data_IF_358122482478
#
_entry.id   IF_358122482478
#
_cell.length_a   1.000
_cell.length_b   1.000
_cell.length_c   1.000
_cell.angle_alpha   90.00
_cell.angle_beta   90.00
_cell.angle_gamma   90.00
#
_symmetry.space_group_name_H-M   'P 1'
#
loop_
_entity.id
_entity.type
_entity.pdbx_description
1 polymer ?
#
# COMPACT_ATOMS: atom_id res chain seq x y z
N UNK A 1 62.67 60.13 3.98
CA UNK A 1 62.46 58.62 3.22
C UNK A 1 62.38 58.15 4.52
N UNK A 2 60.90 57.60 4.79
CA UNK A 2 60.36 56.35 6.43
C UNK A 2 60.42 55.15 5.59
N UNK A 3 61.32 54.61 6.84
CA UNK A 3 61.33 52.78 6.66
C UNK A 3 59.92 52.74 6.74
N UNK A 4 59.09 52.27 5.79
CA UNK A 4 57.85 51.43 5.99
C UNK A 4 58.71 50.15 6.87
N UNK A 5 58.27 49.68 8.44
CA UNK A 5 58.82 48.40 9.22
C UNK A 5 58.18 47.38 8.44
N UNK A 6 59.19 45.94 8.53
CA UNK A 6 58.77 45.12 8.11
C UNK A 6 57.08 44.25 8.52
N UNK A 7 56.98 44.72 9.79
CA UNK A 7 55.86 44.67 10.22
C UNK A 7 54.33 44.49 10.02
N UNK A 8 54.65 45.71 8.80
CA UNK A 8 53.20 45.92 8.53
C UNK A 8 53.04 45.11 7.20
N UNK A 9 53.81 44.97 6.34
CA UNK A 9 53.72 43.54 5.34
C UNK A 9 53.33 42.33 5.85
N UNK A 10 53.79 41.46 6.97
CA UNK A 10 53.71 40.54 7.50
C UNK A 10 51.77 40.60 8.26
N UNK A 11 51.24 42.30 8.71
CA UNK A 11 50.00 41.93 9.25
C UNK A 11 49.18 42.07 8.18
N UNK A 12 49.66 43.07 6.62
CA UNK A 12 48.38 42.57 5.49
C UNK A 12 48.79 41.27 4.81
N UNK A 13 49.45 40.50 5.22
CA UNK A 13 49.74 38.71 4.19
C UNK A 13 48.87 38.23 5.63
N UNK A 14 48.70 38.27 6.37
CA UNK A 14 48.64 37.81 7.56
C UNK A 14 46.75 37.51 7.55
N UNK A 15 46.33 39.01 7.19
CA UNK A 15 44.59 39.71 6.50
C UNK A 15 44.45 38.97 6.04
N UNK A 16 45.27 38.89 4.71
CA UNK A 16 44.68 38.03 3.44
C UNK A 16 44.70 36.92 3.14
N UNK A 17 45.49 36.26 4.23
CA UNK A 17 45.14 34.83 4.40
C UNK A 17 44.71 33.91 5.39
N UNK A 18 43.37 35.29 6.11
CA UNK A 18 42.26 34.83 6.53
C UNK A 18 40.97 35.28 5.63
N UNK A 19 41.01 35.35 5.27
CA UNK A 19 40.14 36.26 3.98
C UNK A 19 40.07 35.08 2.49
N UNK A 20 40.88 34.18 2.53
CA UNK A 20 40.83 32.69 1.96
C UNK A 20 40.75 31.51 2.55
N UNK A 21 40.18 31.80 3.81
CA UNK A 21 39.26 30.38 4.87
C UNK A 21 37.89 30.80 4.52
N UNK A 22 37.27 31.77 3.80
CA UNK A 22 35.85 31.68 3.59
C UNK A 22 35.09 31.56 2.84
N UNK A 23 35.76 30.44 1.78
CA UNK A 23 34.74 29.57 0.94
C UNK A 23 34.98 27.96 0.77
N UNK A 24 34.78 27.72 2.40
CA UNK A 24 34.03 26.25 2.64
C UNK A 24 32.53 26.31 1.76
N UNK A 25 32.22 26.03 0.56
CA UNK A 25 31.02 25.31 -0.51
C UNK A 25 30.36 24.95 0.80
N UNK A 26 28.84 25.64 1.17
CA UNK A 26 27.98 24.70 2.20
C UNK A 26 27.87 23.28 1.84
N UNK A 27 28.39 22.20 2.85
CA UNK A 27 28.36 21.07 2.41
C UNK A 27 27.07 20.70 2.07
N UNK A 28 26.86 19.50 0.83
CA UNK A 28 25.78 19.12 -0.08
C UNK A 28 24.64 19.47 1.27
N UNK A 29 23.67 20.17 0.78
CA UNK A 29 22.71 20.58 1.65
C UNK A 29 21.92 18.87 2.10
N UNK A 30 22.38 18.51 3.33
CA UNK A 30 21.69 17.01 3.53
C UNK A 30 19.89 17.41 3.90
N UNK A 31 19.47 17.55 2.70
CA UNK A 31 18.15 17.69 2.19
C UNK A 31 17.27 16.78 3.24
N UNK A 32 16.14 16.85 4.14
CA UNK A 32 15.95 15.86 4.72
C UNK A 32 15.30 14.91 3.93
N UNK A 33 15.47 13.63 4.09
CA UNK A 33 14.84 12.14 4.40
C UNK A 33 13.52 12.53 3.04
N UNK A 34 13.44 12.36 2.12
CA UNK A 34 11.54 11.84 1.36
C UNK A 34 11.09 10.49 2.47
N UNK A 35 9.80 10.94 2.30
CA UNK A 35 9.04 9.48 3.64
C UNK A 35 8.06 8.67 2.58
N UNK A 36 8.10 7.44 3.11
CA UNK A 36 7.46 6.80 2.51
C UNK A 36 7.02 5.64 3.10
N UNK A 37 5.58 5.93 3.43
CA UNK A 37 4.50 5.57 4.27
C UNK A 37 4.01 4.09 3.87
N UNK A 38 3.82 3.29 3.73
CA UNK A 38 3.15 1.91 3.33
C UNK A 38 2.26 0.83 4.40
N UNK A 39 1.97 0.14 3.87
CA UNK A 39 1.30 -1.11 5.02
C UNK A 39 2.32 -2.51 5.06
N UNK A 40 1.89 -2.79 6.44
CA UNK A 40 2.42 -4.00 6.42
C UNK A 40 1.27 -4.91 5.76
N UNK A 41 2.00 -5.59 5.00
CA UNK A 41 1.22 -6.83 4.02
C UNK A 41 1.69 -6.69 2.42
N UNK A 42 0.71 -6.89 1.63
CA UNK A 42 1.04 -7.20 -0.12
C UNK A 42 2.05 -5.74 -0.26
N UNK A 43 1.99 -4.45 0.17
CA UNK A 43 2.45 -3.65 -0.20
C UNK A 43 3.66 -3.65 -0.17
N UNK A 44 4.33 -3.32 0.93
CA UNK A 44 5.46 -4.12 1.82
C UNK A 44 6.30 -5.26 0.99
N UNK A 45 5.54 -6.15 1.15
CA UNK A 45 5.94 -7.40 0.53
C UNK A 45 6.29 -7.54 -1.07
N UNK A 46 5.56 -6.63 -1.88
CA UNK A 46 6.54 -6.13 -3.27
C UNK A 46 7.45 -5.51 -3.53
N UNK A 47 7.43 -4.25 -2.33
CA UNK A 47 8.45 -3.59 -2.08
C UNK A 47 9.93 -4.04 -1.62
N UNK A 48 9.75 -5.18 -1.29
CA UNK A 48 10.88 -5.66 -0.07
C UNK A 48 12.10 -5.66 -0.36
N UNK A 49 12.26 -5.89 -1.48
CA UNK A 49 13.94 -5.48 -2.20
C UNK A 49 14.31 -4.04 -2.30
N UNK A 50 13.26 -3.42 -2.19
CA UNK A 50 13.72 -1.53 -2.52
C UNK A 50 13.68 -1.64 -1.36
N UNK A 51 13.13 -1.89 0.07
CA UNK A 51 13.29 -1.88 1.48
C UNK A 51 14.72 -2.19 1.59
N UNK A 52 15.61 -2.89 1.40
CA UNK A 52 16.40 -4.02 1.57
C UNK A 52 17.61 -3.18 0.95
N UNK A 53 17.02 -2.49 0.07
CA UNK A 53 18.54 -1.73 -0.65
C UNK A 53 18.34 -0.19 -0.13
N UNK A 54 17.20 0.25 0.31
CA UNK A 54 17.21 1.69 0.84
C UNK A 54 17.68 1.71 2.50
N UNK A 55 17.68 0.73 3.12
CA UNK A 55 17.90 0.65 4.27
C UNK A 55 19.71 0.11 4.49
N UNK A 56 20.09 -0.44 3.11
CA UNK A 56 21.40 -0.95 3.44
C UNK A 56 22.70 -0.25 2.22
N UNK A 57 21.57 0.65 1.35
CA UNK A 57 22.44 1.83 0.40
C UNK A 57 22.40 3.04 1.06
N UNK A 58 22.93 4.10 0.03
CA UNK A 58 23.04 5.34 0.30
C UNK A 58 22.83 6.23 -0.72
N UNK A 59 22.16 5.34 -2.02
CA UNK A 59 21.82 5.83 -2.93
C UNK A 59 20.22 6.55 -3.55
N UNK A 60 19.49 6.48 -2.15
CA UNK A 60 18.44 7.51 -2.37
C UNK A 60 18.05 7.71 -0.43
N UNK A 61 17.60 8.88 -0.36
CA UNK A 61 17.63 9.76 0.62
C UNK A 61 16.17 9.42 1.36
N UNK A 62 15.79 8.19 1.17
CA UNK A 62 14.18 7.99 1.68
C UNK A 62 14.68 7.24 2.36
N UNK A 63 13.42 7.75 3.39
CA UNK A 63 13.14 6.70 4.95
C UNK A 63 11.50 5.57 5.02
N UNK A 64 11.56 4.50 5.18
CA UNK A 64 10.53 4.42 4.60
C UNK A 64 9.68 3.84 6.47
N UNK A 65 8.53 3.60 6.24
CA UNK A 65 7.47 3.91 7.52
C UNK A 65 6.51 2.74 7.20
N UNK A 66 6.70 1.72 7.96
CA UNK A 66 5.45 0.61 7.50
C UNK A 66 4.47 0.49 8.65
N UNK A 67 3.53 0.82 8.63
CA UNK A 67 2.39 0.63 9.00
C UNK A 67 1.27 -0.43 9.28
N UNK A 68 0.79 -0.86 10.53
CA UNK A 68 -0.15 -2.46 10.44
C UNK A 68 -1.88 -1.71 9.82
N UNK A 69 -1.97 -0.53 9.59
CA UNK A 69 -3.72 -0.16 9.32
C UNK A 69 -3.47 1.05 8.41
N UNK A 70 -4.73 1.33 7.42
CA UNK A 70 -4.73 2.13 6.65
C UNK A 70 -4.94 3.65 7.02
N UNK A 71 -5.74 4.05 8.18
CA UNK A 71 -5.64 5.02 9.00
C UNK A 71 -4.54 5.68 9.91
N UNK A 72 -3.67 4.92 9.51
CA UNK A 72 -2.50 5.63 10.17
C UNK A 72 -1.52 6.35 9.15
N UNK A 73 -1.58 5.29 8.04
CA UNK A 73 -1.15 5.82 6.14
C UNK A 73 -1.86 7.05 6.18
N UNK A 74 -3.37 7.35 5.96
CA UNK A 74 -4.11 8.28 6.08
C UNK A 74 -3.53 9.55 7.18
N UNK A 75 -3.37 9.22 8.26
CA UNK A 75 -2.87 10.38 9.00
C UNK A 75 -1.56 10.98 8.15
N UNK A 76 -0.59 10.04 7.88
CA UNK A 76 0.62 10.90 7.25
C UNK A 76 0.63 11.79 5.95
N UNK A 77 -0.41 11.51 5.27
CA UNK A 77 -0.75 11.83 4.08
C UNK A 77 -1.63 13.30 4.67
N UNK A 78 -2.64 13.16 5.61
CA UNK A 78 -3.33 14.49 6.00
C UNK A 78 -1.86 15.79 6.67
N UNK A 79 -1.37 15.09 7.56
CA UNK A 79 -0.10 16.09 7.94
C UNK A 79 0.31 16.31 7.10
N UNK A 80 0.73 16.17 5.70
CA UNK A 80 2.00 15.95 4.94
C UNK A 80 2.92 15.92 5.01
N UNK A 81 3.49 14.37 5.90
CA UNK A 81 4.21 14.22 6.47
C UNK A 81 5.23 13.07 5.40
N UNK A 82 4.48 12.36 5.15
CA UNK A 82 5.18 11.96 3.86
C UNK A 82 5.19 12.03 2.40
N UNK A 83 5.97 11.52 1.55
CA UNK A 83 5.72 12.43 0.50
C UNK A 83 5.52 10.87 -0.87
N UNK A 84 5.56 9.96 -0.21
CA UNK A 84 5.02 8.27 -0.88
C UNK A 84 4.22 8.03 -0.01
N UNK A 85 3.04 7.63 -0.42
CA UNK A 85 2.43 6.83 0.15
C UNK A 85 1.36 5.59 -0.34
N UNK A 86 1.45 4.44 0.08
CA UNK A 86 0.74 3.26 -0.35
C UNK A 86 -0.11 3.13 0.24
N UNK A 87 -2.02 3.16 -0.25
CA UNK A 87 -3.07 3.17 0.88
C UNK A 87 -3.61 2.43 -0.22
N UNK A 88 -5.03 2.00 0.17
CA UNK A 88 -6.32 1.73 -1.15
C UNK A 88 -6.87 2.55 -1.73
N UNK A 89 -7.17 2.23 -2.98
CA UNK A 89 -7.49 3.22 -4.28
C UNK A 89 -8.76 3.88 -3.89
N UNK A 90 -9.85 3.09 -3.19
CA UNK A 90 -11.07 3.69 -2.98
C UNK A 90 -10.35 5.22 -1.87
N UNK A 91 -9.39 5.06 -0.59
CA UNK A 91 -9.04 6.09 0.09
C UNK A 91 -8.20 6.85 -0.33
N UNK A 92 -7.35 6.57 -1.54
CA UNK A 92 -6.56 7.59 -2.22
C UNK A 92 -7.57 8.44 -2.89
N UNK A 93 -8.65 8.07 -3.66
CA UNK A 93 -9.80 8.75 -4.14
C UNK A 93 -10.41 9.62 -2.89
N UNK A 94 -10.99 9.20 -1.87
CA UNK A 94 -11.20 9.53 -1.01
C UNK A 94 -10.79 10.84 -0.63
N UNK A 95 -9.31 11.18 -0.11
CA UNK A 95 -8.74 11.82 0.08
C UNK A 95 -8.22 13.04 -1.01
N UNK A 96 -7.92 12.44 -1.85
CA UNK A 96 -7.63 13.41 -3.07
C UNK A 96 -8.96 14.25 -3.47
N UNK A 97 -10.35 13.81 -3.49
CA UNK A 97 -11.59 14.89 -3.27
C UNK A 97 -11.49 15.57 -2.42
N UNK A 98 -10.79 15.36 -1.36
CA UNK A 98 -10.85 16.09 0.02
C UNK A 98 -10.33 17.40 -0.09
N UNK A 99 -8.83 17.18 -1.51
CA UNK A 99 -8.10 18.37 -1.44
C UNK A 99 -7.09 18.34 -1.18
N UNK A 100 -6.00 17.13 -0.85
CA UNK A 100 -5.49 16.61 -0.58
C UNK A 100 -4.27 16.36 -1.92
N UNK A 101 -2.95 17.20 -2.44
CA UNK A 101 -2.41 17.20 -3.61
C UNK A 101 -1.67 16.09 -3.07
N UNK A 102 -1.78 15.24 -3.73
CA UNK A 102 -1.11 13.54 -3.91
C UNK A 102 -2.06 13.11 -5.23
N UNK A 103 -0.99 12.46 -5.78
CA UNK A 103 -1.42 11.88 -7.15
C UNK A 103 -0.98 10.56 -7.38
N UNK A 104 -2.22 9.48 -8.05
CA UNK A 104 -1.60 8.21 -8.13
C UNK A 104 -0.66 8.05 -9.33
N UNK A 105 0.18 7.26 -8.95
CA UNK A 105 1.32 6.95 -10.19
C UNK A 105 1.29 5.73 -10.61
N UNK A 106 0.89 4.81 -9.70
CA UNK A 106 0.98 3.07 -10.02
C UNK A 106 -0.21 2.27 -9.48
N UNK A 107 -0.09 1.07 -9.51
CA UNK A 107 -1.01 0.17 -8.88
C UNK A 107 -0.16 -0.87 -8.40
N UNK A 108 0.34 -1.04 -7.71
CA UNK A 108 1.48 -1.99 -7.09
C UNK A 108 0.37 -3.38 -6.66
N UNK A 109 -0.78 -3.33 -6.21
CA UNK A 109 -1.06 -4.88 -5.36
C UNK A 109 -2.51 -4.71 -6.42
N UNK A 110 -3.13 -5.63 -6.40
CA UNK A 110 -4.28 -5.97 -6.94
C UNK A 110 -5.04 -6.95 -6.25
N UNK A 111 -6.48 -7.65 -6.52
CA UNK A 111 -7.31 -8.24 -5.14
C UNK A 111 -6.46 -9.08 -4.80
N UNK A 112 -6.60 -9.13 -3.25
CA UNK A 112 -6.11 -9.80 -2.24
C UNK A 112 -7.54 -10.64 -1.16
N UNK A 113 -8.64 -10.21 -1.39
CA UNK A 113 -9.83 -10.43 -0.41
C UNK A 113 -10.52 -12.18 -1.40
N UNK A 114 -10.29 -12.79 -0.08
CA UNK A 114 -11.15 -14.37 0.06
C UNK A 114 -12.11 -14.05 0.95
N UNK A 115 -13.28 -15.05 0.25
CA UNK A 115 -13.80 -15.89 1.56
C UNK A 115 -13.15 -17.26 1.96
N UNK A 116 -13.24 -17.23 3.50
CA UNK A 116 -12.23 -18.22 3.72
C UNK A 116 -13.56 -18.94 4.66
N UNK A 117 -13.44 -20.28 4.72
CA UNK A 117 -14.73 -20.81 5.40
C UNK A 117 -13.73 -22.30 5.84
N UNK A 118 -15.02 -23.57 6.81
CA UNK A 118 -14.98 -24.78 6.67
C UNK A 118 -15.67 -25.46 5.57
N UNK A 119 -14.75 -26.41 5.80
CA UNK A 119 -14.79 -27.61 4.25
C UNK A 119 -16.49 -27.89 4.33
N UNK A 120 -17.51 -28.44 3.63
CA UNK A 120 -18.54 -28.63 3.35
C UNK A 120 -19.79 -27.46 3.44
N UNK A 121 -19.39 -26.34 3.42
CA UNK A 121 -20.92 -25.50 4.16
C UNK A 121 -21.09 -24.65 2.45
N UNK A 122 -20.43 -24.62 2.14
CA UNK A 122 -20.30 -23.66 0.75
C UNK A 122 -19.88 -23.85 -0.78
N UNK A 123 -20.66 -24.13 -1.48
CA UNK A 123 -20.37 -24.67 -2.83
C UNK A 123 -20.08 -23.43 -4.10
N UNK A 124 -21.57 -22.43 -3.76
CA UNK A 124 -21.61 -21.79 -4.49
C UNK A 124 -22.04 -20.39 -3.84
N UNK A 125 -22.81 -19.61 -4.18
CA UNK A 125 -23.16 -18.07 -3.50
C UNK A 125 -24.43 -18.45 -2.95
N UNK A 126 -25.13 -19.18 -3.51
CA UNK A 126 -26.68 -19.50 -2.82
C UNK A 126 -26.27 -20.08 -2.15
N UNK A 127 -25.49 -20.61 -1.36
CA UNK A 127 -25.09 -21.58 -0.16
C UNK A 127 -25.36 -20.34 1.26
N UNK A 128 -24.39 -18.87 0.75
CA UNK A 128 -24.60 -18.18 1.81
C UNK A 128 -26.27 -17.99 2.26
N UNK A 129 -26.77 -17.95 1.71
CA UNK A 129 -28.00 -17.07 2.11
C UNK A 129 -28.38 -18.01 3.82
N UNK A 130 -28.87 -16.89 4.45
CA UNK A 130 -29.08 -17.69 5.96
C UNK A 130 -28.02 -18.04 6.62
N UNK A 131 -26.11 -17.72 5.87
CA UNK A 131 -25.34 -17.70 6.87
C UNK A 131 -25.12 -16.23 7.61
N UNK A 132 -24.03 -16.37 8.19
CA UNK A 132 -23.22 -15.27 8.63
C UNK A 132 -21.78 -15.21 8.73
N UNK A 133 -21.20 -14.17 8.00
CA UNK A 133 -20.01 -13.84 7.64
C UNK A 133 -19.34 -12.89 8.24
N UNK A 134 -18.46 -12.94 8.93
CA UNK A 134 -17.44 -11.74 9.19
C UNK A 134 -17.03 -10.98 8.57
N UNK A 135 -16.73 -9.68 8.70
CA UNK A 135 -16.10 -8.87 7.43
C UNK A 135 -15.56 -8.21 8.53
N UNK A 136 -14.70 -7.26 7.63
CA UNK A 136 -13.82 -6.32 8.77
C UNK A 136 -14.33 -4.85 7.78
N UNK A 137 -13.93 -4.19 8.33
CA UNK A 137 -13.65 -2.62 7.77
C UNK A 137 -15.14 -2.09 7.19
N UNK A 138 -16.14 -2.53 8.03
CA UNK A 138 -17.16 -1.88 7.76
C UNK A 138 -17.63 -0.45 6.85
N UNK A 139 -17.53 -0.59 5.70
CA UNK A 139 -17.95 0.86 5.09
C UNK A 139 -17.06 1.11 3.97
N UNK A 140 -15.89 -0.26 4.31
CA UNK A 140 -14.67 0.43 3.70
C UNK A 140 -14.33 -0.87 2.47
N UNK A 141 -12.99 -0.81 1.87
CA UNK A 141 -13.47 -1.38 0.59
C UNK A 141 -13.77 -3.11 -0.05
N UNK A 142 -13.13 -3.70 1.79
CA UNK A 142 -13.84 -5.31 2.08
C UNK A 142 -15.22 -5.76 2.21
N UNK A 143 -15.81 -4.54 2.72
CA UNK A 143 -17.09 -4.48 3.00
C UNK A 143 -17.92 -4.48 1.61
N UNK A 144 -17.61 -3.07 1.04
CA UNK A 144 -18.13 -2.79 -0.26
C UNK A 144 -18.09 -3.32 -1.13
N UNK A 145 -16.93 -4.11 -1.61
CA UNK A 145 -16.53 -5.12 -2.74
C UNK A 145 -17.58 -6.59 -2.36
N UNK A 146 -18.00 -7.05 -0.89
CA UNK A 146 -17.96 -8.19 -0.66
C UNK A 146 -19.85 -7.72 -1.18
N UNK A 147 -19.97 -6.98 -0.51
CA UNK A 147 -21.87 -6.15 -0.70
C UNK A 147 -21.76 -6.56 -2.27
N UNK A 148 -21.30 -5.56 -2.93
CA UNK A 148 -21.70 -5.39 -4.32
C UNK A 148 -21.53 -7.63 -4.71
N UNK A 149 -20.60 -8.24 -4.39
CA UNK A 149 -20.37 -9.44 -5.21
C UNK A 149 -21.39 -10.19 -4.33
N UNK A 150 -22.48 -9.92 -3.45
CA UNK A 150 -23.45 -10.39 -2.89
C UNK A 150 -25.11 -10.02 -4.29
N UNK A 151 -24.86 -8.82 -4.22
CA UNK A 151 -25.69 -8.21 -5.21
C UNK A 151 -25.58 -8.51 -6.58
N UNK A 152 -24.55 -8.75 -7.07
CA UNK A 152 -24.38 -9.59 -8.27
C UNK A 152 -24.96 -10.97 -8.31
N UNK A 153 -24.67 -11.53 -7.72
CA UNK A 153 -24.76 -13.07 -7.54
C UNK A 153 -26.53 -13.63 -6.47
N UNK A 154 -27.50 -12.05 -6.60
CA UNK A 154 -28.57 -12.05 -6.48
C UNK A 154 -29.11 -12.39 -4.93
N UNK A 155 -28.16 -12.20 -3.80
CA UNK A 155 -28.37 -11.96 -2.05
C UNK A 155 -28.28 -10.62 -2.11
N UNK A 156 -29.51 -10.11 -0.64
CA UNK A 156 -29.48 -9.00 -0.44
C UNK A 156 -28.63 -9.32 0.95
N UNK A 157 -27.70 -8.33 1.04
CA UNK A 157 -27.12 -8.32 2.62
C UNK A 157 -27.91 -7.61 2.99
N UNK A 158 -28.02 -8.46 4.62
CA UNK A 158 -28.62 -8.06 6.02
C UNK A 158 -30.17 -8.45 5.47
N UNK A 159 -30.76 -8.84 4.56
CA UNK A 159 -31.92 -9.73 4.84
C UNK A 159 -31.44 -10.70 4.21
N UNK A 160 -30.94 -11.48 3.38
CA UNK A 160 -30.64 -12.73 3.56
C UNK A 160 -29.35 -13.43 3.71
N UNK A 161 -28.55 -12.42 4.62
CA UNK A 161 -27.52 -12.58 4.96
C UNK A 161 -27.03 -12.38 6.36
N UNK A 162 -26.28 -12.65 6.84
CA UNK A 162 -25.87 -11.25 8.01
C UNK A 162 -24.35 -11.12 8.02
N UNK A 163 -24.05 -10.24 7.92
CA UNK A 163 -22.34 -9.58 8.01
C UNK A 163 -22.23 -8.89 9.61
N UNK A 164 -21.51 -9.68 9.87
CA UNK A 164 -20.69 -9.56 11.36
C UNK A 164 -19.41 -8.64 11.38
N UNK A 165 -19.50 -7.74 12.19
CA UNK A 165 -18.61 -6.77 12.45
C UNK A 165 -17.91 -6.72 13.72
N UNK A 166 -18.03 -8.00 14.38
CA UNK A 166 -17.52 -7.68 15.54
C UNK A 166 -16.26 -7.96 16.15
N UNK A 167 -14.68 -7.89 15.19
CA UNK A 167 -14.33 -8.12 14.87
C UNK A 167 -12.97 -6.61 14.47
N UNK A 168 -12.70 -5.56 15.65
CA UNK A 168 -12.40 -4.47 15.07
C UNK A 168 -11.08 -4.57 13.92
N UNK A 169 -10.72 -5.17 13.86
CA UNK A 169 -9.24 -5.09 12.98
C UNK A 169 -8.73 -6.29 12.20
N UNK A 170 -8.21 -6.08 11.09
CA UNK A 170 -7.80 -7.72 10.33
C UNK A 170 -7.23 -8.61 10.81
N UNK A 171 -6.24 -8.29 11.98
CA UNK A 171 -5.79 -8.94 12.96
C UNK A 171 -6.49 -9.96 13.86
N UNK A 172 -7.16 -8.84 14.24
CA UNK A 172 -8.05 -9.43 15.22
C UNK A 172 -9.39 -10.78 14.55
N UNK A 173 -9.66 -10.29 13.32
CA UNK A 173 -10.87 -11.30 12.83
C UNK A 173 -9.90 -12.73 12.41
N UNK A 174 -8.72 -12.24 11.79
CA UNK A 174 -7.96 -13.58 11.15
C UNK A 174 -7.59 -14.26 12.43
N UNK A 175 -7.64 -13.81 13.66
CA UNK A 175 -6.93 -15.26 14.77
C UNK A 175 -8.43 -15.61 15.27
N UNK A 176 -9.47 -15.11 15.49
CA UNK A 176 -10.68 -15.72 15.50
C UNK A 176 -11.05 -16.60 14.44
N UNK A 177 -11.04 -16.40 13.18
CA UNK A 177 -11.14 -17.32 12.39
C UNK A 177 -10.30 -18.66 12.44
N UNK A 178 -8.73 -18.39 13.04
CA UNK A 178 -7.84 -19.35 13.28
C UNK A 178 -8.26 -20.40 14.14
N UNK A 179 -9.01 -19.36 15.19
CA UNK A 179 -9.27 -19.84 16.58
C UNK A 179 -10.40 -20.99 16.13
N UNK A 180 -11.55 -20.70 15.19
CA UNK A 180 -12.60 -21.70 14.17
C UNK A 180 -13.53 -20.90 15.49
N UNK A 181 -13.70 -19.80 15.75
CA UNK A 181 -14.86 -18.99 16.18
C UNK A 181 -15.57 -18.07 15.49
N UNK A 182 -15.34 -17.89 13.75
CA UNK A 182 -15.96 -17.85 12.52
C UNK A 182 -16.40 -19.14 11.84
N UNK A 183 -17.15 -19.49 11.30
CA UNK A 183 -17.60 -19.86 10.12
C UNK A 183 -16.99 -19.81 8.79
N UNK A 184 -17.52 -18.49 8.66
CA UNK A 184 -17.22 -17.84 7.11
C UNK A 184 -16.61 -16.29 7.11
N UNK A 185 -15.77 -15.77 6.91
CA UNK A 185 -15.23 -14.46 6.71
C UNK A 185 -14.30 -13.67 5.69
N UNK A 186 -14.73 -12.45 5.63
CA UNK A 186 -13.74 -11.97 4.07
C UNK A 186 -12.60 -11.55 5.10
N UNK A 187 -11.40 -12.27 4.16
CA UNK A 187 -10.06 -11.90 4.79
C UNK A 187 -8.81 -10.97 4.08
N UNK A 188 -8.13 -11.03 3.59
CA UNK A 188 -6.92 -10.67 2.98
C UNK A 188 -5.92 -11.63 2.80
N UNK A 189 -4.87 -11.61 1.81
CA UNK A 189 -3.69 -11.81 2.03
C UNK A 189 -2.80 -11.29 2.74
N UNK A 190 -2.18 -11.31 3.40
CA UNK A 190 -0.99 -12.37 3.72
C UNK A 190 -1.52 -13.47 5.31
N UNK A 191 -2.90 -12.99 5.45
CA UNK A 191 -3.88 -13.30 6.72
C UNK A 191 -5.00 -14.43 6.19
N UNK A 192 -4.92 -14.54 5.01
CA UNK A 192 -5.47 -15.93 4.55
C UNK A 192 -4.66 -17.31 4.76
N UNK A 193 -3.12 -16.88 4.23
CA UNK A 193 -2.30 -17.74 4.20
C UNK A 193 -1.73 -18.20 5.52
N UNK A 194 -2.10 -17.32 6.80
CA UNK A 194 -1.92 -17.26 8.41
C UNK A 194 -2.82 -18.20 8.72
N UNK A 195 -4.09 -17.66 8.73
CA UNK A 195 -4.94 -18.80 8.77
C UNK A 195 -5.30 -19.86 8.43
N UNK A 196 -4.98 -20.21 7.07
CA UNK A 196 -5.22 -21.28 6.60
C UNK A 196 -3.47 -22.26 7.57
N UNK A 197 -2.65 -21.89 7.65
CA UNK A 197 -1.61 -22.66 8.10
C UNK A 197 -1.68 -23.11 9.77
N UNK A 198 -2.52 -21.98 10.21
CA UNK A 198 -2.48 -22.52 11.81
C UNK A 198 -4.11 -23.36 11.77
N UNK A 199 -5.05 -23.18 10.81
CA UNK A 199 -6.32 -24.07 11.04
C UNK A 199 -6.32 -25.03 9.76
N UNK A 200 -6.22 -26.15 9.77
CA UNK A 200 -6.42 -26.96 8.17
C UNK A 200 -7.39 -27.61 8.10
N UNK A 201 -8.92 -27.29 9.02
CA UNK A 201 -10.28 -27.14 8.68
C UNK A 201 -10.30 -25.89 8.03
N UNK A 202 -9.97 -25.54 7.40
CA UNK A 202 -10.36 -23.63 6.62
C UNK A 202 -9.74 -23.68 5.57
N UNK A 203 -10.33 -23.47 4.40
CA UNK A 203 -10.14 -23.64 2.69
C UNK A 203 -10.43 -21.89 2.32
N UNK A 204 -10.57 -21.90 1.01
CA UNK A 204 -10.62 -20.59 0.30
C UNK A 204 -11.82 -20.68 -0.59
N UNK A 205 -13.11 -20.54 -0.06
CA UNK A 205 -14.22 -20.52 -0.50
C UNK A 205 -14.11 -20.07 -1.70
N UNK A 206 -14.07 -18.52 -1.98
CA UNK A 206 -13.90 -17.60 -2.87
C UNK A 206 -12.60 -16.95 -3.30
N UNK A 207 -12.37 -16.74 -4.49
CA UNK A 207 -11.17 -15.41 -4.69
C UNK A 207 -12.20 -14.70 -5.36
N UNK A 208 -12.36 -13.54 -4.13
CA UNK A 208 -13.13 -12.36 -4.79
C UNK A 208 -12.69 -11.71 -5.84
N UNK A 209 -11.64 -11.74 -6.23
CA UNK A 209 -11.01 -10.67 -7.27
C UNK A 209 -11.29 -11.35 -8.48
N UNK A 210 -11.87 -13.32 -8.57
CA UNK A 210 -12.08 -13.80 -9.81
C UNK A 210 -13.16 -13.41 -10.09
N UNK A 211 -14.28 -13.42 -8.76
CA UNK A 211 -15.59 -13.40 -8.72
C UNK A 211 -15.85 -11.77 -9.44
N UNK A 212 -14.95 -10.60 -9.09
CA UNK A 212 -15.34 -9.26 -9.47
C UNK A 212 -14.82 -9.54 -10.96
N UNK A 213 -13.64 -9.97 -11.57
CA UNK A 213 -13.48 -10.06 -12.70
C UNK A 213 -14.52 -10.59 -13.22
N UNK A 214 -15.09 -11.71 -13.26
CA UNK A 214 -16.10 -12.53 -13.91
C UNK A 214 -17.61 -11.65 -14.12
N UNK A 215 -17.31 -10.50 -13.19
CA UNK A 215 -18.78 -9.51 -13.38
C UNK A 215 -18.01 -8.61 -13.87
N UNK A 216 -17.11 -7.46 -13.67
CA UNK A 216 -16.40 -6.36 -14.27
C UNK A 216 -15.38 -6.46 -15.29
N UNK A 217 -15.28 -7.13 -15.63
CA UNK A 217 -14.17 -7.43 -17.11
C UNK A 217 -12.47 -6.99 -16.39
N UNK A 218 -12.73 -6.35 -15.73
CA UNK A 218 -11.51 -5.76 -15.17
C UNK A 218 -10.96 -6.59 -13.68
N UNK A 219 -9.23 -6.24 -13.48
CA UNK A 219 -9.21 -6.44 -11.88
C UNK A 219 -8.76 -5.82 -11.26
N UNK A 220 -9.13 -5.83 -9.54
CA UNK A 220 -9.36 -5.05 -8.49
C UNK A 220 -8.21 -4.53 -8.70
N UNK A 221 -8.62 -3.03 -8.45
CA UNK A 221 -7.33 -1.83 -8.55
C UNK A 221 -7.06 -1.81 -7.22
N UNK A 222 -6.44 -2.51 -6.05
CA UNK A 222 -6.73 -2.58 -4.52
C UNK A 222 -6.25 -1.53 -3.83
N UNK A 223 -4.56 -1.42 -3.99
CA UNK A 223 -3.69 -0.31 -3.76
C UNK A 223 -2.96 0.60 -4.85
N UNK A 224 -3.66 1.83 -3.63
CA UNK A 224 -2.63 3.34 -5.23
C UNK A 224 -0.89 3.65 -4.32
N UNK A 225 -0.31 3.46 -4.90
CA UNK A 225 0.62 4.44 -4.92
C UNK A 225 0.89 6.17 -5.47
N UNK A 226 0.53 6.56 -4.27
CA UNK A 226 0.31 8.39 -4.27
C UNK A 226 1.65 9.00 -3.87
N UNK A 227 2.32 9.77 -4.65
CA UNK A 227 3.21 11.23 -4.61
C UNK A 227 2.65 12.25 -4.28
N UNK A 228 3.43 13.08 -3.35
CA UNK A 228 2.64 14.62 -3.11
C UNK A 228 3.20 15.06 -4.73
N UNK A 229 2.08 16.11 -4.67
CA UNK A 229 2.39 17.08 -5.67
C UNK A 229 4.23 17.78 -5.31
N UNK A 230 4.29 18.25 -4.42
CA UNK A 230 5.59 18.73 -3.99
C UNK A 230 6.60 17.77 -4.28
N UNK A 231 6.95 16.41 -4.04
CA UNK A 231 7.86 15.61 -4.31
C UNK A 231 7.69 15.55 -5.91
N UNK A 232 6.67 15.15 -6.70
CA UNK A 232 6.70 15.23 -8.20
C UNK A 232 7.46 16.65 -8.74
N UNK A 233 7.17 17.50 -8.27
CA UNK A 233 8.10 18.99 -8.54
C UNK A 233 9.34 19.56 -7.72
N UNK A 234 9.66 19.10 -6.74
CA UNK A 234 11.04 18.94 -6.32
C UNK A 234 11.70 17.98 -6.31
N UNK A 235 11.39 17.25 -6.72
CA UNK A 235 12.18 15.75 -7.15
C UNK A 235 12.03 14.49 -7.45
N UNK A 236 12.15 15.22 -8.92
CA UNK A 236 11.59 14.42 -10.00
C UNK A 236 12.18 12.85 -10.20
N UNK A 237 13.78 13.06 -10.40
CA UNK A 237 14.59 12.12 -10.27
C UNK A 237 14.30 11.28 -9.38
N UNK A 238 14.12 10.91 -7.91
CA UNK A 238 14.28 11.12 -6.71
C UNK A 238 13.27 9.98 -6.98
N UNK A 239 11.47 10.41 -7.33
CA UNK A 239 10.51 9.84 -7.85
C UNK A 239 10.70 8.95 -8.80
N UNK A 240 10.88 8.86 -10.19
CA UNK A 240 11.48 8.07 -10.89
C UNK A 240 11.95 7.10 -10.38
N UNK A 241 13.04 7.34 -9.93
CA UNK A 241 14.02 5.74 -9.39
C UNK A 241 13.46 5.27 -8.12
N UNK A 242 12.56 5.56 -7.57
CA UNK A 242 11.59 4.83 -6.28
C UNK A 242 10.59 4.27 -7.30
N UNK A 243 9.80 4.89 -8.07
CA UNK A 243 9.02 3.88 -9.04
C UNK A 243 9.49 2.71 -9.38
N UNK A 244 10.79 3.04 -10.39
CA UNK A 244 11.07 1.91 -11.21
C UNK A 244 12.25 0.80 -10.08
N UNK A 245 12.27 1.12 -8.71
CA UNK A 245 12.97 0.27 -7.36
C UNK A 245 11.93 -0.32 -7.46
N UNK A 246 10.67 0.03 -7.14
CA UNK A 246 9.67 -0.43 -6.19
C UNK A 246 9.10 -1.97 -7.79
N UNK A 247 9.00 -1.35 -9.06
CA UNK A 247 8.63 -1.93 -10.19
C UNK A 247 9.50 -3.32 -10.29
N UNK A 248 10.98 -2.94 -9.98
CA UNK A 248 11.75 -4.18 -10.35
C UNK A 248 12.02 -5.18 -8.87
N UNK A 249 12.05 -4.01 -7.43
CA UNK A 249 11.65 -5.32 -6.76
C UNK A 249 10.32 -6.13 -6.71
N UNK A 250 9.17 -5.68 -7.73
CA UNK A 250 7.63 -6.89 -7.81
C UNK A 250 8.32 -7.76 -8.13
N UNK A 251 9.06 -7.38 -9.14
CA UNK A 251 9.33 -8.34 -10.48
C UNK A 251 10.64 -9.95 -9.50
N UNK A 252 11.40 -8.95 -9.06
CA UNK A 252 11.96 -9.63 -8.49
C UNK A 252 11.38 -10.69 -7.12
N UNK A 253 10.36 -10.71 -6.49
CA UNK A 253 9.74 -11.21 -5.25
C UNK A 253 8.80 -12.36 -6.01
N UNK A 254 8.36 -11.73 -7.00
CA UNK A 254 7.63 -12.83 -8.14
C UNK A 254 8.10 -13.96 -8.55
N UNK A 255 9.96 -13.50 -9.15
CA UNK A 255 10.75 -14.70 -9.63
C UNK A 255 11.42 -14.82 -8.62
N UNK A 256 11.59 -14.55 -7.40
CA UNK A 256 12.44 -15.64 -6.46
C UNK A 256 11.82 -15.57 -4.88
N UNK A 257 10.54 -16.06 -4.71
CA UNK A 257 9.74 -16.44 -3.86
C UNK A 257 10.18 -16.49 -2.59
N UNK A 258 11.19 -17.18 -2.50
CA UNK A 258 11.69 -17.93 -1.09
C UNK A 258 12.96 -16.65 -0.69
N UNK A 259 13.83 -16.24 -1.81
CA UNK A 259 14.39 -15.26 -1.14
C UNK A 259 13.84 -13.73 -0.76
N UNK A 260 12.98 -13.53 -1.48
CA UNK A 260 11.74 -12.31 -1.12
C UNK A 260 11.08 -12.79 0.42
N UNK A 261 10.70 -14.16 0.68
CA UNK A 261 10.34 -14.50 1.65
C UNK A 261 11.05 -14.58 3.47
N UNK A 262 12.25 -14.70 3.02
CA UNK A 262 12.98 -14.69 4.01
C UNK A 262 13.91 -12.96 3.89
N UNK A 263 13.37 -11.72 3.48
CA UNK A 263 13.90 -10.40 3.31
C UNK A 263 11.95 -10.11 3.89
N UNK A 264 10.98 -10.43 3.46
CA UNK A 264 9.91 -10.20 4.35
C UNK A 264 9.81 -10.35 5.32
N UNK A 265 10.35 -11.67 5.92
CA UNK A 265 10.41 -11.95 7.85
C UNK A 265 11.59 -11.34 8.27
N UNK A 266 12.87 -10.95 7.77
CA UNK A 266 14.17 -10.38 8.28
C UNK A 266 13.80 -8.61 8.52
N UNK A 267 12.92 -8.20 7.71
CA UNK A 267 12.06 -6.86 8.32
C UNK A 267 10.90 -6.99 8.59
N UNK A 268 10.61 -7.73 9.43
CA UNK A 268 9.01 -7.96 10.82
C UNK A 268 7.77 -8.01 9.59
N UNK A 269 7.63 -8.08 8.05
CA UNK A 269 6.57 -7.93 7.58
C UNK A 269 5.46 -9.03 8.30
N UNK A 270 6.34 -10.13 8.27
CA UNK A 270 5.32 -11.68 8.35
C UNK A 270 6.47 -11.92 9.63
N UNK A 271 5.90 -13.07 10.20
CA UNK A 271 6.72 -13.52 11.38
C UNK A 271 6.97 -15.14 11.03
N UNK A 272 6.89 -15.49 9.92
CA UNK A 272 7.00 -16.94 8.73
C UNK A 272 7.46 -17.34 7.39
N UNK A 273 8.57 -17.51 7.54
CA UNK A 273 8.90 -17.83 6.12
C UNK A 273 8.11 -18.48 4.81
N UNK A 274 7.48 -19.55 5.55
CA UNK A 274 6.49 -20.29 4.41
C UNK A 274 5.04 -19.87 4.50
N UNK A 275 4.82 -19.08 5.90
CA UNK A 275 3.54 -18.08 5.06
C UNK A 275 3.69 -16.78 4.39
N UNK A 276 5.14 -16.46 4.06
CA UNK A 276 5.51 -15.13 3.51
C UNK A 276 5.76 -15.99 1.92
N UNK A 277 6.27 -17.02 2.00
CA UNK A 277 6.35 -17.40 0.31
C UNK A 277 4.95 -17.65 -0.17
N UNK A 278 4.12 -18.21 0.95
CA UNK A 278 2.67 -19.08 0.28
C UNK A 278 2.14 -17.43 0.16
N UNK A 279 2.02 -16.72 0.56
CA UNK A 279 1.31 -15.52 0.17
C UNK A 279 1.35 -15.20 -1.07
N UNK A 280 2.93 -14.55 -1.20
CA UNK A 280 3.86 -13.99 -2.34
C UNK A 280 2.51 -14.41 -3.62
N UNK A 281 2.23 -15.57 -3.45
CA UNK A 281 1.45 -16.03 -4.85
C UNK A 281 0.61 -15.55 -5.10
N UNK A 282 0.13 -15.21 -4.05
CA UNK A 282 -1.90 -15.17 -3.78
C UNK A 282 -1.95 -13.35 -3.51
N UNK A 283 -1.32 -12.58 -3.79
CA UNK A 283 -1.00 -11.62 -3.02
C UNK A 283 -1.51 -10.53 -4.60
N UNK A 284 -1.09 -10.79 -5.40
CA UNK A 284 -1.94 -10.38 -7.25
C UNK A 284 -0.58 -9.30 -7.06
N UNK A 285 0.80 -8.93 -6.56
CA UNK A 285 2.45 -8.35 -6.74
C UNK A 285 2.50 -8.07 -8.04
N UNK A 286 1.77 -6.87 -8.92
CA UNK A 286 2.01 -6.63 -9.72
C UNK A 286 1.83 -4.69 -9.96
N UNK A 287 3.10 -4.15 -10.68
CA UNK A 287 3.27 -2.69 -10.40
C UNK A 287 3.26 -2.17 -11.30
N UNK A 288 2.06 -1.84 -11.88
CA UNK A 288 1.71 -0.85 -13.38
C UNK A 288 1.48 0.42 -13.13
N UNK A 289 2.18 1.23 -14.00
CA UNK A 289 1.91 2.72 -14.01
C UNK A 289 0.40 3.02 -14.28
N UNK A 290 0.10 3.74 -13.32
CA UNK A 290 -1.46 4.18 -12.90
C UNK A 290 -1.96 5.28 -14.97
N UNK A 291 -1.38 5.96 -15.66
CA UNK A 291 -1.29 6.48 -16.83
C UNK A 291 -1.61 5.39 -17.63
N UNK A 292 -1.14 4.69 -17.50
CA UNK A 292 -1.32 3.26 -18.55
C UNK A 292 -2.76 2.08 -18.82
N UNK A 293 -2.81 2.67 -17.33
CA UNK A 293 -4.63 1.75 -17.04
C UNK A 293 -5.34 3.07 -16.60
N UNK A 294 -5.71 3.74 -16.65
CA UNK A 294 -6.71 4.98 -16.51
C UNK A 294 -7.89 4.50 -16.83
N UNK A 295 -8.63 4.14 -17.00
CA UNK A 295 -9.49 3.62 -17.59
C UNK A 295 -10.08 2.13 -16.90
N UNK A 296 -9.58 1.21 -16.24
CA UNK A 296 -9.20 0.39 -15.22
C UNK A 296 -9.51 1.02 -13.88
N UNK A 297 -8.33 2.10 -13.49
CA UNK A 297 -8.93 2.48 -12.53
C UNK A 297 -10.00 3.11 -11.80
N UNK A 298 -10.70 3.83 -13.07
CA UNK A 298 -11.66 4.86 -13.09
C UNK A 298 -13.14 4.00 -13.21
N UNK A 299 -12.54 2.97 -14.04
CA UNK A 299 -14.19 1.35 -13.71
C UNK A 299 -14.20 1.09 -12.54
N UNK A 300 -13.20 0.64 -11.54
CA UNK A 300 -13.09 0.19 -10.37
C UNK A 300 -13.40 1.04 -9.38
N UNK A 301 -13.09 2.53 -9.27
CA UNK A 301 -14.31 3.90 -8.56
C UNK A 301 -15.59 4.26 -8.37
N UNK A 302 -15.61 3.69 -10.20
CA UNK A 302 -17.41 3.88 -10.69
C UNK A 302 -18.11 3.18 -9.62
N UNK A 303 -17.78 1.80 -9.58
CA UNK A 303 -18.52 0.32 -8.81
C UNK A 303 -18.87 0.73 -7.23
N UNK A 304 -17.55 1.59 -7.07
CA UNK A 304 -17.37 2.05 -5.78
C UNK A 304 -18.20 3.21 -5.25
N UNK A 305 -18.79 3.98 -6.27
CA UNK A 305 -19.09 5.19 -6.55
C UNK A 305 -20.90 4.84 -6.45
N UNK A 306 -21.01 4.04 -7.52
CA UNK A 306 -22.37 3.28 -7.43
C UNK A 306 -23.13 2.65 -6.44
N UNK A 307 -21.71 1.68 -5.36
CA UNK A 307 -22.25 1.24 -4.34
C UNK A 307 -22.26 2.53 -2.80
N UNK A 308 -21.75 3.09 -2.72
CA UNK A 308 -21.41 4.39 -1.96
C UNK A 308 -20.62 5.55 -2.17
N UNK A 309 -21.33 6.69 -3.09
CA UNK A 309 -20.54 7.56 -3.05
C UNK A 309 -19.63 8.21 -1.98
N UNK A 310 -19.69 8.08 -0.86
CA UNK A 310 -19.07 8.28 0.12
C UNK A 310 -17.38 8.03 0.64
N UNK A 311 -17.49 6.70 0.05
CA UNK A 311 -16.18 5.70 -0.01
C UNK A 311 -15.17 6.00 -0.87
N UNK A 312 -15.63 7.38 -1.73
CA UNK A 312 -14.67 7.76 -2.74
C UNK A 312 -15.00 9.31 -2.80
N UNK A 313 -15.35 9.84 -1.65
CA UNK A 313 -15.65 11.24 -1.57
C UNK A 313 -16.74 12.21 -2.34
N UNK A 314 -17.51 11.20 -2.37
CA UNK A 314 -18.92 12.03 -3.33
C UNK A 314 -18.83 12.16 -4.72
N UNK A 315 -17.78 11.84 -5.68
CA UNK A 315 -17.64 12.06 -7.08
C UNK A 315 -16.43 10.88 -7.62
N UNK A 316 -16.26 10.82 -8.52
CA UNK A 316 -15.70 10.30 -9.57
C UNK A 316 -13.88 11.58 -9.80
N UNK A 317 -12.95 11.02 -9.16
CA UNK A 317 -11.78 11.62 -9.20
C UNK A 317 -11.48 12.03 -10.64
N UNK A 318 -11.01 13.71 -11.03
CA UNK A 318 -10.75 14.09 -12.28
C UNK A 318 -9.53 13.44 -12.61
N UNK A 319 -9.37 14.16 -14.14
CA UNK A 319 -8.30 13.52 -14.66
C UNK A 319 -7.16 14.01 -13.86
N UNK A 320 -6.53 14.66 -13.21
CA UNK A 320 -5.05 15.22 -12.35
C UNK A 320 -5.19 13.64 -11.33
N UNK A 321 -6.12 13.27 -11.09
CA UNK A 321 -6.02 11.71 -9.60
C UNK A 321 -4.65 11.45 -10.76
N UNK A 322 -4.91 10.94 -11.72
CA UNK A 322 -3.35 10.16 -12.07
C UNK A 322 -2.78 11.35 -12.69
N UNK A 323 -1.40 10.82 -12.24
CA UNK A 323 0.32 11.33 -12.95
C UNK A 323 0.30 11.03 -14.12
#
# INVERSE_FOLDING_TARGET
MKRLSISWIFAVLAALALLLKGCTSPSADQSSPLVLATLKGPSSMGMIRLIDSLENGKDLNTEVIIFNEPLQVRKMMIEKSADFVILPTTMAALLYNKGLEYHCTAIPVWGTLYLVGKDSVVADWEDLRGKRVNVMARGMTPDVLFRYLLRENGITPEKDITLDYSFPTHIDLANAVAAGQCDLAVISEPLVSMVLKKNNSLYRVFNLDDEWTRFEGIPVAETSFMVSKSALMTHPEEVERLMAGYELSTRWVNQYPDSAASLIVKYGILPDVEVARSSIQRSNLKFVAAKDIRPVITAYLDVFYQMNPDIIGGRIPDEDFIY
#
